data_IF_296987770252
#
_entry.id   IF_296987770252
#
_cell.length_a   1.000
_cell.length_b   1.000
_cell.length_c   1.000
_cell.angle_alpha   90.00
_cell.angle_beta   90.00
_cell.angle_gamma   90.00
#
_symmetry.space_group_name_H-M   'P 1'
#
loop_
_entity.id
_entity.type
_entity.pdbx_description
1 polymer ?
#
# COMPACT_ATOMS: atom_id res chain seq x y z
N UNK A 1 -31.44 14.16 -3.42
CA UNK A 1 -30.94 13.24 -4.20
C UNK A 1 -30.34 11.97 -4.32
N UNK A 2 -30.77 10.76 -4.28
CA UNK A 2 -30.58 9.41 -3.37
C UNK A 2 -29.38 9.25 -3.96
N UNK A 3 -28.70 8.61 -3.21
CA UNK A 3 -27.11 8.25 -3.17
C UNK A 3 -27.30 6.85 -3.39
N UNK A 4 -27.50 6.17 -4.44
CA UNK A 4 -27.64 4.24 -4.74
C UNK A 4 -26.40 3.66 -4.05
N UNK A 5 -27.05 3.03 -3.25
CA UNK A 5 -25.97 2.39 -2.20
C UNK A 5 -25.41 1.22 -3.34
N UNK A 6 -24.34 1.36 -3.81
CA UNK A 6 -23.34 0.68 -4.97
C UNK A 6 -23.62 -0.66 -3.89
N UNK A 7 -24.42 -1.76 -3.54
CA UNK A 7 -24.05 -2.97 -3.32
C UNK A 7 -23.44 -3.69 -4.60
N UNK A 8 -22.23 -4.77 -3.94
CA UNK A 8 -21.77 -5.84 -5.30
C UNK A 8 -22.29 -6.97 -4.26
N UNK A 9 -22.18 -7.88 -5.17
CA UNK A 9 -22.94 -9.55 -4.53
C UNK A 9 -21.33 -10.59 -4.78
N UNK A 10 -21.49 -11.26 -3.87
CA UNK A 10 -20.32 -12.10 -3.59
C UNK A 10 -20.56 -13.39 -3.79
N UNK A 11 -20.54 -14.36 -4.89
CA UNK A 11 -20.88 -15.49 -4.80
C UNK A 11 -19.88 -16.86 -4.56
N UNK A 12 -19.99 -17.94 -4.05
CA UNK A 12 -19.22 -18.52 -3.69
C UNK A 12 -19.39 -20.10 -3.59
N UNK A 13 -18.61 -20.79 -4.29
CA UNK A 13 -18.32 -22.41 -4.27
C UNK A 13 -17.53 -23.04 -2.76
N UNK A 14 -18.66 -23.73 -2.14
CA UNK A 14 -18.25 -23.99 -1.12
C UNK A 14 -18.49 -25.28 -0.95
N UNK A 15 -17.33 -26.44 -0.42
CA UNK A 15 -18.06 -27.66 -0.34
C UNK A 15 -18.91 -28.58 1.22
N UNK A 16 -19.55 -29.13 1.29
CA UNK A 16 -20.85 -29.33 2.15
C UNK A 16 -19.91 -29.34 3.31
N UNK A 17 -19.05 -29.79 3.49
CA UNK A 17 -18.00 -30.40 4.99
C UNK A 17 -17.42 -28.86 5.58
N UNK A 18 -17.22 -28.19 4.66
CA UNK A 18 -16.90 -26.70 4.77
C UNK A 18 -18.18 -26.09 5.22
N UNK A 19 -19.10 -25.79 4.19
CA UNK A 19 -20.45 -25.33 4.84
C UNK A 19 -20.78 -25.30 6.42
N UNK A 20 -21.44 -27.05 6.70
CA UNK A 20 -21.33 -26.99 8.27
C UNK A 20 -20.28 -26.52 9.39
N UNK A 21 -18.41 -26.82 8.94
CA UNK A 21 -17.78 -25.85 9.77
C UNK A 21 -18.49 -24.36 10.08
N UNK A 22 -18.64 -23.80 8.63
CA UNK A 22 -18.91 -22.29 9.05
C UNK A 22 -20.15 -21.93 9.58
N UNK A 23 -21.30 -22.73 9.20
CA UNK A 23 -22.51 -22.78 9.98
C UNK A 23 -22.53 -22.74 11.83
N UNK A 24 -21.42 -23.86 12.12
CA UNK A 24 -21.50 -23.94 13.45
C UNK A 24 -20.42 -23.28 14.15
N UNK A 25 -19.36 -22.47 13.26
CA UNK A 25 -18.70 -21.35 13.79
C UNK A 25 -19.88 -19.73 14.36
N UNK A 26 -20.33 -19.84 12.89
CA UNK A 26 -21.42 -18.55 12.96
C UNK A 26 -22.01 -18.65 14.14
N UNK A 27 -22.88 -19.42 14.50
CA UNK A 27 -23.84 -20.24 15.30
C UNK A 27 -23.07 -20.02 17.37
N UNK A 28 -22.01 -20.74 17.29
CA UNK A 28 -20.85 -20.70 18.05
C UNK A 28 -20.87 -18.81 18.63
N UNK A 29 -20.98 -18.02 17.47
CA UNK A 29 -20.36 -16.21 17.53
C UNK A 29 -21.94 -15.72 17.81
N UNK A 30 -22.62 -16.45 17.63
CA UNK A 30 -24.63 -16.13 17.96
C UNK A 30 -24.66 -15.09 17.16
N UNK A 31 -23.75 -15.10 15.37
CA UNK A 31 -24.12 -14.15 14.17
C UNK A 31 -24.27 -15.21 12.69
N UNK A 32 -25.31 -14.07 11.99
CA UNK A 32 -25.71 -15.37 10.71
C UNK A 32 -24.14 -15.58 9.97
N UNK A 33 -24.78 -16.64 8.94
CA UNK A 33 -23.15 -16.93 7.99
C UNK A 33 -22.68 -16.11 7.37
N UNK A 34 -23.37 -14.75 7.11
CA UNK A 34 -22.68 -13.64 5.87
C UNK A 34 -21.98 -13.12 6.64
N UNK A 35 -22.51 -12.52 8.00
CA UNK A 35 -21.68 -11.38 8.87
C UNK A 35 -20.56 -12.17 9.34
N UNK A 36 -20.39 -13.75 9.87
CA UNK A 36 -19.25 -14.12 9.94
C UNK A 36 -18.12 -14.54 9.09
N UNK A 37 -18.76 -14.59 8.24
CA UNK A 37 -17.64 -15.16 6.81
C UNK A 37 -17.29 -13.51 6.28
N UNK A 38 -18.01 -12.95 6.23
CA UNK A 38 -17.60 -11.38 5.84
C UNK A 38 -16.66 -10.80 6.53
N UNK A 39 -16.89 -10.47 8.32
CA UNK A 39 -16.34 -10.42 9.02
C UNK A 39 -14.73 -10.80 9.22
N UNK A 40 -15.29 -12.33 9.19
CA UNK A 40 -13.40 -13.13 8.82
C UNK A 40 -12.67 -12.82 7.95
N UNK A 41 -13.53 -12.09 6.73
CA UNK A 41 -12.55 -12.03 5.32
C UNK A 41 -11.78 -10.60 5.46
N UNK A 42 -12.87 -9.56 5.82
CA UNK A 42 -11.58 -8.12 6.15
C UNK A 42 -10.78 -8.32 7.18
N UNK A 43 -11.40 -9.43 8.33
CA UNK A 43 -10.22 -9.00 9.61
C UNK A 43 -8.98 -9.38 8.60
N UNK A 44 -9.04 -10.58 8.01
CA UNK A 44 -7.83 -11.29 7.41
C UNK A 44 -7.33 -10.45 6.41
N UNK A 45 -8.35 -9.49 5.24
CA UNK A 45 -7.55 -8.75 4.70
C UNK A 45 -6.93 -7.26 5.15
N UNK A 46 -7.29 -6.98 6.33
CA UNK A 46 -7.03 -6.06 6.64
C UNK A 46 -5.47 -6.71 7.28
N UNK A 47 -5.32 -7.22 8.02
CA UNK A 47 -4.23 -7.69 8.09
C UNK A 47 -3.13 -8.09 6.84
N UNK A 48 -3.33 -8.40 6.12
CA UNK A 48 -3.12 -9.06 4.90
C UNK A 48 -2.30 -7.74 4.35
N UNK A 49 -3.04 -6.45 4.02
CA UNK A 49 -2.41 -5.40 3.64
C UNK A 49 -1.81 -4.59 4.18
N UNK A 50 -2.35 -4.60 6.06
CA UNK A 50 -0.87 -3.78 7.25
C UNK A 50 0.11 -4.58 7.08
N UNK A 51 0.47 -5.93 7.06
CA UNK A 51 1.49 -6.43 6.73
C UNK A 51 3.05 -5.55 5.58
N UNK A 52 1.67 -4.64 4.58
CA UNK A 52 2.79 -3.83 3.78
C UNK A 52 2.80 -2.43 4.23
N UNK A 53 2.36 -2.59 5.62
CA UNK A 53 2.19 -0.96 6.12
C UNK A 53 3.07 -0.44 7.31
N UNK A 54 3.38 -1.86 8.16
CA UNK A 54 4.35 -1.33 9.40
C UNK A 54 5.90 -1.10 8.98
N UNK A 55 6.38 0.15 8.77
CA UNK A 55 8.15 -0.09 9.46
C UNK A 55 7.84 0.46 10.73
N UNK A 56 8.93 -1.21 11.32
CA UNK A 56 9.52 -1.41 12.87
C UNK A 56 10.86 -0.83 12.69
N UNK A 57 11.18 0.42 13.41
CA UNK A 57 12.19 1.09 13.57
C UNK A 57 12.90 0.61 15.23
N UNK A 58 14.15 -0.05 15.24
CA UNK A 58 14.94 -0.01 16.48
C UNK A 58 14.70 1.43 17.62
N UNK A 59 15.12 1.04 18.78
CA UNK A 59 15.08 2.36 19.71
C UNK A 59 16.33 3.77 18.73
N UNK A 60 17.15 3.19 18.06
CA UNK A 60 18.21 4.06 17.96
C UNK A 60 17.39 4.70 16.43
N UNK A 61 17.05 4.01 15.31
CA UNK A 61 16.73 4.51 14.09
C UNK A 61 14.84 5.23 14.84
N UNK A 62 14.98 5.08 15.65
CA UNK A 62 12.91 6.08 15.90
C UNK A 62 13.94 7.21 16.48
N UNK A 63 14.82 7.56 17.10
CA UNK A 63 15.77 8.72 17.81
C UNK A 63 16.25 9.48 16.42
N UNK A 64 17.13 8.39 15.44
CA UNK A 64 17.54 9.33 14.37
C UNK A 64 16.60 9.88 13.18
N UNK A 65 15.08 9.06 13.61
CA UNK A 65 13.81 9.86 12.63
C UNK A 65 13.39 10.89 13.53
N UNK A 66 13.14 10.52 14.68
CA UNK A 66 12.44 12.36 15.62
C UNK A 66 13.68 13.32 15.34
N UNK A 67 15.12 12.95 15.48
CA UNK A 67 16.22 14.32 15.14
C UNK A 67 15.93 15.13 13.38
N UNK A 68 15.38 14.01 12.56
CA UNK A 68 15.23 14.15 11.19
C UNK A 68 14.17 14.81 10.70
N UNK A 69 12.96 14.87 11.81
CA UNK A 69 11.64 15.35 11.63
C UNK A 69 11.97 16.78 12.48
N UNK A 70 12.23 16.86 13.62
CA UNK A 70 12.70 18.34 14.43
C UNK A 70 13.80 19.15 13.75
N UNK A 71 14.43 18.98 12.88
CA UNK A 71 15.31 19.56 11.81
C UNK A 71 14.74 20.26 10.43
N UNK A 72 15.08 21.82 10.39
CA UNK A 72 14.66 22.74 9.55
C UNK A 72 14.70 22.01 7.80
N UNK A 73 13.86 21.69 7.00
CA UNK A 73 13.93 21.02 5.99
C UNK A 73 14.70 21.78 4.60
N UNK A 74 15.76 21.11 4.31
CA UNK A 74 16.59 21.27 3.50
C UNK A 74 16.01 20.60 1.81
N UNK A 75 15.98 21.55 1.03
CA UNK A 75 15.92 21.19 -0.68
C UNK A 75 17.22 20.55 -0.68
N UNK A 76 17.39 19.23 -0.93
CA UNK A 76 18.34 18.47 -1.96
C UNK A 76 18.22 18.71 -3.20
N UNK A 77 19.59 19.65 -4.13
CA UNK A 77 19.71 19.70 -5.20
C UNK A 77 19.23 18.61 -6.38
N UNK A 78 20.09 17.84 -6.11
CA UNK A 78 19.75 16.52 -6.83
C UNK A 78 18.23 15.71 -6.55
N UNK A 79 17.61 16.32 -5.41
CA UNK A 79 16.72 15.50 -5.24
C UNK A 79 15.32 16.51 -5.82
N UNK A 80 15.39 17.89 -6.20
CA UNK A 80 14.96 18.56 -6.61
C UNK A 80 14.90 18.68 -8.10
N UNK A 81 16.08 18.24 -8.99
CA UNK A 81 16.32 18.16 -10.03
C UNK A 81 15.70 16.66 -10.39
N UNK A 82 15.78 15.73 -9.76
CA UNK A 82 14.99 14.37 -10.16
C UNK A 82 13.44 14.30 -10.23
N UNK A 83 12.68 15.35 -8.99
CA UNK A 83 11.66 15.25 -8.93
C UNK A 83 11.15 16.13 -10.18
N UNK A 84 11.74 17.06 -10.65
CA UNK A 84 11.31 18.19 -11.71
C UNK A 84 11.40 17.29 -12.96
N UNK A 85 12.31 16.47 -13.20
CA UNK A 85 12.45 15.64 -14.34
C UNK A 85 11.33 14.38 -14.44
N UNK A 86 10.82 13.86 -13.12
CA UNK A 86 10.05 12.90 -12.95
C UNK A 86 8.16 13.63 -13.38
N UNK A 87 8.57 14.64 -13.11
CA UNK A 87 6.99 15.92 -13.52
C UNK A 87 6.92 15.95 -14.85
N UNK A 88 8.09 16.01 -15.58
CA UNK A 88 7.79 16.02 -17.08
C UNK A 88 7.79 15.02 -17.64
N UNK A 89 7.83 14.21 -16.95
CA UNK A 89 7.79 12.22 -17.78
C UNK A 89 6.01 12.22 -17.31
N UNK A 90 5.33 12.68 -16.56
CA UNK A 90 3.99 12.34 -16.40
C UNK A 90 3.15 13.54 -17.71
N UNK A 91 3.38 14.48 -17.64
CA UNK A 91 3.26 15.68 -18.90
C UNK A 91 2.99 15.34 -20.22
N UNK A 92 4.07 14.32 -20.77
CA UNK A 92 3.72 13.79 -22.02
C UNK A 92 3.44 12.59 -22.29
N UNK A 93 2.39 12.11 -21.27
CA UNK A 93 1.60 10.66 -21.51
C UNK A 93 0.39 11.14 -20.99
N UNK A 94 -0.87 11.71 -22.24
CA UNK A 94 -2.14 11.71 -22.43
C UNK A 94 -3.19 10.42 -22.72
N UNK A 95 -2.06 9.19 -23.06
CA UNK A 95 -2.80 8.15 -23.80
C UNK A 95 -2.70 6.57 -22.56
N UNK A 96 -1.97 6.67 -21.66
CA UNK A 96 -2.56 5.89 -20.35
C UNK A 96 -1.74 4.26 -21.12
N UNK A 97 -1.47 3.67 -22.33
CA UNK A 97 -1.60 2.31 -22.53
C UNK A 97 0.03 2.31 -22.98
N UNK A 98 1.66 2.63 -21.85
CA UNK A 98 2.55 2.15 -22.49
C UNK A 98 2.90 1.71 -21.53
N UNK A 99 3.58 0.55 -21.38
CA UNK A 99 4.69 0.25 -20.39
C UNK A 99 6.21 1.16 -21.32
N UNK A 100 6.44 2.30 -20.63
CA UNK A 100 7.64 2.98 -20.72
C UNK A 100 8.45 2.38 -19.61
N UNK A 101 9.60 2.18 -20.48
CA UNK A 101 10.77 1.64 -20.76
C UNK A 101 11.89 2.56 -19.77
N UNK A 102 12.01 3.04 -18.69
CA UNK A 102 12.72 3.85 -17.66
C UNK A 102 14.03 3.56 -17.83
N UNK A 103 14.89 3.65 -18.25
CA UNK A 103 16.43 3.44 -17.81
C UNK A 103 17.37 4.30 -16.69
N UNK A 104 17.34 3.88 -15.57
CA UNK A 104 17.86 4.24 -14.45
C UNK A 104 19.51 3.95 -14.81
N UNK A 105 19.95 5.02 -14.57
CA UNK A 105 20.09 6.25 -14.04
C UNK A 105 19.21 7.33 -15.08
N UNK A 106 18.66 8.59 -14.51
CA UNK A 106 17.98 9.86 -15.51
C UNK A 106 19.61 9.94 -16.08
N UNK A 107 19.18 11.33 -17.42
CA UNK A 107 20.47 11.55 -18.07
C UNK A 107 20.52 12.74 -17.29
N UNK A 108 21.63 12.64 -16.57
CA UNK A 108 22.36 14.40 -15.91
C UNK A 108 23.27 13.77 -14.51
N UNK A 109 23.51 13.01 -13.89
CA UNK A 109 24.59 12.77 -12.72
C UNK A 109 23.71 12.04 -11.63
N UNK A 110 23.89 11.15 -11.31
CA UNK A 110 23.63 10.29 -9.72
C UNK A 110 24.99 9.41 -9.43
N UNK A 111 26.29 9.68 -10.11
CA UNK A 111 27.47 9.12 -9.24
C UNK A 111 28.53 10.14 -9.25
N UNK A 112 28.50 10.70 -7.80
CA UNK A 112 30.21 11.37 -7.85
C UNK A 112 29.31 11.97 -5.90
N UNK A 113 29.79 11.23 -5.15
CA UNK A 113 29.40 10.90 -4.07
C UNK A 113 29.04 9.61 -2.83
N UNK A 114 29.78 8.47 -3.27
CA UNK A 114 30.03 7.59 -2.08
C UNK A 114 31.50 6.76 -2.84
N UNK A 115 32.04 7.59 -1.84
CA UNK A 115 33.65 7.75 -1.88
C UNK A 115 33.97 8.25 -0.71
N UNK A 116 34.19 7.94 0.45
CA UNK A 116 35.39 8.24 1.33
C UNK A 116 34.83 6.98 2.64
N UNK A 117 36.02 5.96 3.23
CA UNK A 117 36.32 5.31 4.38
C UNK A 117 36.57 6.11 5.20
#
# INVERSE_FOLDING_TARGET
MATATKTSRLNLRVAPESLDVLRRAAAEQQQDLTSFILGAALDRARETLLEVQVITLTAEERRRLDEAFDREPRVVSALAELVAWAKSLEVEDPSGLGRRTYSWPPPGKLVSAVDED
#
